data_IF_918532186006
#
_entry.id   IF_918532186006
#
_cell.length_a   1.000
_cell.length_b   1.000
_cell.length_c   1.000
_cell.angle_alpha   90.00
_cell.angle_beta   90.00
_cell.angle_gamma   90.00
#
_symmetry.space_group_name_H-M   'P 1'
#
loop_
_entity.id
_entity.type
_entity.pdbx_description
1 polymer ?
#
# COMPACT_ATOMS: atom_id res chain seq x y z
N UNK A 1 8.36 -8.27 -35.43
CA UNK A 1 8.65 -8.86 -34.01
C UNK A 1 8.02 -7.87 -33.22
N UNK A 2 7.24 -8.11 -32.29
CA UNK A 2 6.16 -7.81 -31.41
C UNK A 2 7.06 -6.13 -30.63
N UNK A 3 6.37 -5.26 -30.04
CA UNK A 3 7.02 -4.22 -29.44
C UNK A 3 6.01 -4.24 -28.05
N UNK A 4 6.90 -3.87 -26.86
CA UNK A 4 6.43 -3.52 -25.89
C UNK A 4 6.12 -1.89 -25.87
N UNK A 5 4.69 -1.21 -25.56
CA UNK A 5 5.27 0.35 -25.98
C UNK A 5 4.25 0.46 -24.08
N UNK A 6 4.79 1.36 -23.75
CA UNK A 6 4.35 2.04 -22.39
C UNK A 6 2.98 3.22 -22.93
N UNK A 7 2.00 3.18 -21.71
CA UNK A 7 1.09 3.69 -22.39
C UNK A 7 0.74 5.50 -21.68
N UNK A 8 1.84 5.42 -20.69
CA UNK A 8 2.34 6.97 -20.65
C UNK A 8 3.25 7.65 -20.81
N UNK A 9 4.73 7.21 -21.13
CA UNK A 9 5.46 7.82 -21.64
C UNK A 9 5.78 7.76 -23.35
N UNK A 10 5.34 6.87 -24.20
CA UNK A 10 5.29 6.29 -25.11
C UNK A 10 6.78 5.22 -25.45
N UNK A 11 7.40 4.78 -24.23
CA UNK A 11 8.71 4.63 -24.17
C UNK A 11 8.41 3.31 -25.35
N UNK A 12 9.13 2.64 -25.98
CA UNK A 12 9.25 1.12 -26.74
C UNK A 12 10.53 0.13 -26.71
N UNK A 13 9.97 -1.02 -26.72
CA UNK A 13 11.32 -2.00 -26.74
C UNK A 13 10.65 -3.21 -27.92
N UNK A 14 11.33 -3.32 -28.75
CA UNK A 14 11.36 -4.35 -29.58
C UNK A 14 11.92 -5.58 -29.15
N UNK A 15 11.09 -6.90 -29.35
CA UNK A 15 11.36 -8.10 -28.95
C UNK A 15 12.66 -8.60 -29.64
N UNK A 16 13.37 -9.49 -28.85
CA UNK A 16 14.55 -9.82 -29.80
C UNK A 16 14.22 -11.69 -29.77
N UNK A 17 14.82 -12.05 -30.73
CA UNK A 17 14.59 -13.58 -31.08
C UNK A 17 14.90 -14.55 -30.01
N UNK A 18 13.50 -14.75 -29.33
CA UNK A 18 13.65 -15.99 -27.85
C UNK A 18 13.31 -15.11 -27.09
N UNK A 19 12.64 -13.86 -26.91
CA UNK A 19 12.55 -13.14 -25.76
C UNK A 19 10.93 -13.39 -25.65
N UNK A 20 10.18 -13.72 -24.87
CA UNK A 20 8.69 -13.32 -24.62
C UNK A 20 8.35 -12.50 -23.64
N UNK A 21 7.38 -11.97 -24.15
CA UNK A 21 6.22 -10.55 -23.53
C UNK A 21 6.56 -10.64 -21.98
N UNK A 22 6.30 -12.17 -21.29
CA UNK A 22 6.12 -12.66 -20.12
C UNK A 22 7.35 -12.51 -19.20
N UNK A 23 8.33 -12.21 -20.24
CA UNK A 23 9.44 -11.99 -19.39
C UNK A 23 10.10 -10.49 -19.23
N UNK A 24 9.46 -10.06 -19.73
CA UNK A 24 9.34 -8.32 -18.91
C UNK A 24 8.37 -7.77 -17.71
N UNK A 25 8.54 -6.93 -16.85
CA UNK A 25 7.82 -6.40 -16.21
C UNK A 25 7.17 -5.75 -16.71
N UNK A 26 5.75 -5.67 -16.79
CA UNK A 26 4.97 -5.23 -17.75
C UNK A 26 4.54 -3.70 -16.82
N UNK A 27 5.59 -3.00 -16.24
CA UNK A 27 5.41 -0.97 -15.72
C UNK A 27 6.88 -0.92 -16.39
N UNK A 28 6.83 0.09 -16.97
CA UNK A 28 7.90 1.27 -17.45
C UNK A 28 8.37 1.32 -16.16
N UNK A 29 9.81 2.18 -16.64
CA UNK A 29 10.49 2.91 -15.56
C UNK A 29 9.53 3.95 -15.03
N UNK A 30 8.75 4.97 -16.13
CA UNK A 30 8.54 6.36 -15.94
C UNK A 30 6.64 5.59 -14.61
N UNK A 31 6.53 4.57 -14.87
CA UNK A 31 5.30 3.72 -13.73
C UNK A 31 4.44 3.43 -14.34
N UNK A 32 4.11 3.94 -15.79
CA UNK A 32 3.13 3.28 -16.55
C UNK A 32 3.27 1.92 -17.11
N UNK A 33 2.49 1.65 -17.85
CA UNK A 33 2.08 -0.34 -18.31
C UNK A 33 2.62 -0.09 -19.25
N UNK A 34 3.53 -1.32 -19.77
CA UNK A 34 3.80 -1.43 -21.13
C UNK A 34 2.55 -2.62 -21.62
N UNK A 35 2.34 -2.35 -22.88
CA UNK A 35 1.38 -2.96 -23.68
C UNK A 35 2.25 -3.83 -24.63
N UNK A 36 1.96 -5.37 -25.06
CA UNK A 36 2.58 -5.46 -26.82
C UNK A 36 1.87 -5.26 -27.42
N UNK A 37 2.27 -5.04 -28.89
CA UNK A 37 1.62 -4.64 -30.13
C UNK A 37 2.91 -5.02 -30.71
N UNK A 38 2.17 -5.40 -32.20
CA UNK A 38 2.15 -6.23 -33.10
C UNK A 38 3.50 -5.44 -34.10
N UNK A 39 2.90 -3.70 -34.54
CA UNK A 39 3.91 -3.23 -34.96
C UNK A 39 3.76 -1.62 -34.33
N UNK A 40 4.34 -0.86 -34.32
CA UNK A 40 4.68 0.66 -33.75
C UNK A 40 3.48 1.31 -34.20
N UNK A 41 3.16 0.82 -35.64
CA UNK A 41 2.16 1.83 -36.38
C UNK A 41 0.42 1.55 -35.74
N UNK A 42 0.57 0.40 -35.12
CA UNK A 42 -0.82 0.03 -34.32
C UNK A 42 -0.92 0.69 -32.42
N UNK A 43 -0.11 1.52 -32.13
CA UNK A 43 -0.31 2.50 -31.06
C UNK A 43 -0.73 3.54 -31.92
N UNK A 44 -2.11 3.96 -31.81
CA UNK A 44 -2.64 5.25 -31.81
C UNK A 44 -2.88 6.06 -30.15
N UNK A 45 -1.74 6.08 -29.64
CA UNK A 45 -1.14 7.04 -28.39
C UNK A 45 -1.20 8.67 -28.75
N UNK A 46 -2.39 9.10 -28.91
CA UNK A 46 -2.30 10.57 -28.35
C UNK A 46 -0.89 11.13 -28.07
N UNK A 47 -0.27 11.44 -28.86
CA UNK A 47 0.71 12.75 -28.78
C UNK A 47 0.62 14.24 -30.01
N UNK A 48 -0.32 14.89 -29.84
CA UNK A 48 -0.20 16.06 -30.66
C UNK A 48 1.09 16.67 -30.20
N UNK A 49 1.83 16.62 -31.37
CA UNK A 49 3.03 17.81 -31.37
C UNK A 49 2.80 18.29 -32.84
N UNK A 50 2.87 19.68 -32.69
CA UNK A 50 3.16 20.47 -33.61
C UNK A 50 3.53 19.88 -35.12
N UNK A 51 2.90 19.97 -36.30
CA UNK A 51 3.95 19.83 -37.35
C UNK A 51 3.37 21.39 -38.11
N UNK A 52 4.33 22.12 -38.62
CA UNK A 52 3.75 23.33 -39.60
C UNK A 52 4.71 22.94 -40.55
N UNK A 53 3.74 22.93 -41.92
CA UNK A 53 4.03 23.60 -42.77
C UNK A 53 2.77 22.45 -43.85
N UNK A 54 2.10 23.26 -44.63
CA UNK A 54 2.13 24.04 -46.28
C UNK A 54 1.34 24.61 -46.61
N UNK A 55 1.26 25.59 -47.19
CA UNK A 55 0.69 26.84 -48.20
C UNK A 55 0.24 26.09 -49.46
N UNK A 56 -1.65 25.86 -49.46
CA UNK A 56 -2.28 26.17 -50.77
C UNK A 56 -3.28 26.46 -50.30
N UNK A 57 -3.52 27.83 -50.95
CA UNK A 57 -4.66 28.65 -51.69
C UNK A 57 -6.34 28.42 -52.02
N UNK A 58 -6.94 29.74 -51.42
CA UNK A 58 -8.50 30.03 -51.85
C UNK A 58 -8.73 30.22 -53.00
N UNK A 59 -10.00 29.66 -53.26
CA UNK A 59 -11.15 30.97 -53.79
C UNK A 59 -12.63 30.70 -52.89
N UNK A 60 -13.05 31.39 -52.34
CA UNK A 60 -13.78 32.99 -52.51
C UNK A 60 -15.12 32.58 -52.74
N UNK A 61 -16.16 33.04 -51.36
CA UNK A 61 -17.36 33.85 -52.36
C UNK A 61 -17.87 34.13 -51.43
N UNK A 62 -17.78 35.65 -51.23
CA UNK A 62 -18.46 37.09 -50.12
C UNK A 62 -19.96 36.52 -50.40
N UNK A 63 -20.41 36.35 -49.16
CA UNK A 63 -22.15 36.36 -49.18
C UNK A 63 -22.61 36.32 -47.63
N UNK A 64 -22.50 36.63 -46.49
CA UNK A 64 -22.95 36.58 -45.23
C UNK A 64 -22.35 37.31 -43.73
N UNK A 65 -22.52 38.76 -44.39
CA UNK A 65 -21.79 39.64 -43.33
C UNK A 65 -23.09 40.73 -43.32
N UNK A 66 -24.61 39.74 -42.68
CA UNK A 66 -25.53 41.21 -41.84
C UNK A 66 -26.34 40.77 -41.26
N UNK A 67 -26.43 39.46 -40.36
CA UNK A 67 -27.12 38.73 -39.73
C UNK A 67 -26.70 37.97 -38.63
N UNK A 68 -25.50 38.29 -37.75
CA UNK A 68 -25.47 37.83 -36.75
C UNK A 68 -24.88 38.64 -35.57
N UNK A 69 -24.95 39.77 -35.65
CA UNK A 69 -24.58 40.52 -34.84
C UNK A 69 -25.55 41.41 -33.65
N UNK A 70 -26.61 41.15 -33.65
CA UNK A 70 -27.72 40.99 -32.81
C UNK A 70 -28.32 40.04 -31.90
N UNK A 71 -27.53 38.66 -31.90
CA UNK A 71 -27.87 37.70 -31.20
C UNK A 71 -26.81 37.26 -30.10
N UNK A 72 -25.63 38.02 -30.52
CA UNK A 72 -24.22 37.17 -29.04
C UNK A 72 -24.56 37.91 -28.18
N UNK A 73 -24.80 39.30 -28.09
CA UNK A 73 -24.39 40.41 -26.87
C UNK A 73 -25.73 40.08 -25.36
N UNK A 74 -26.55 39.27 -25.54
CA UNK A 74 -27.23 39.15 -24.45
C UNK A 74 -27.00 37.91 -23.57
N UNK A 75 -26.64 36.81 -24.38
CA UNK A 75 -26.14 35.39 -23.82
C UNK A 75 -24.94 35.89 -23.48
N UNK A 76 -24.37 36.10 -23.96
CA UNK A 76 -22.18 35.85 -23.17
C UNK A 76 -22.73 36.78 -21.81
N UNK A 77 -23.41 37.68 -21.88
CA UNK A 77 -23.40 38.27 -20.21
C UNK A 77 -24.02 37.02 -19.15
N UNK A 78 -25.04 36.48 -19.67
CA UNK A 78 -25.83 35.73 -18.89
C UNK A 78 -24.91 34.60 -18.40
N UNK A 79 -23.85 34.03 -19.37
CA UNK A 79 -23.02 32.74 -19.47
C UNK A 79 -21.86 33.15 -19.00
N UNK A 80 -21.61 34.30 -18.75
CA UNK A 80 -20.29 35.55 -18.03
C UNK A 80 -20.50 35.35 -16.55
N UNK A 81 -22.11 35.70 -16.22
CA UNK A 81 -22.47 35.68 -14.98
C UNK A 81 -22.42 34.13 -13.78
N UNK A 82 -23.46 33.34 -14.89
CA UNK A 82 -23.15 31.78 -14.69
C UNK A 82 -21.55 31.22 -14.23
N UNK A 83 -20.86 31.42 -14.88
CA UNK A 83 -19.27 31.47 -14.83
C UNK A 83 -18.93 31.45 -13.86
N UNK A 84 -19.23 33.09 -13.39
CA UNK A 84 -18.56 34.08 -12.45
C UNK A 84 -19.45 33.26 -11.09
N UNK A 85 -20.28 32.31 -11.18
CA UNK A 85 -21.06 31.98 -9.97
C UNK A 85 -20.57 31.17 -9.82
N UNK A 86 -20.62 29.89 -10.75
CA UNK A 86 -20.24 28.65 -10.15
C UNK A 86 -18.16 28.84 -10.12
N UNK A 87 -17.95 29.46 -10.33
CA UNK A 87 -16.41 29.76 -9.89
C UNK A 87 -16.57 30.15 -8.44
N UNK A 88 -17.21 31.64 -8.08
CA UNK A 88 -17.31 31.50 -6.72
C UNK A 88 -18.28 30.59 -5.81
N UNK A 89 -18.83 29.16 -6.27
CA UNK A 89 -19.62 28.46 -5.93
C UNK A 89 -18.08 27.20 -5.50
N UNK A 90 -17.11 26.85 -6.41
CA UNK A 90 -15.95 26.16 -6.57
C UNK A 90 -14.60 26.57 -5.72
N UNK A 91 -14.90 27.85 -6.14
CA UNK A 91 -13.99 28.63 -4.72
C UNK A 91 -14.69 28.45 -3.23
N UNK A 92 -15.88 28.76 -3.38
CA UNK A 92 -16.59 28.60 -1.72
C UNK A 92 -16.43 26.92 -1.60
N UNK A 93 -16.81 26.01 -2.66
CA UNK A 93 -16.65 24.51 -2.09
C UNK A 93 -14.78 24.09 -1.22
N UNK A 94 -14.10 24.60 -2.72
CA UNK A 94 -13.09 25.07 -1.78
C UNK A 94 -12.03 25.02 -0.76
N UNK A 95 -12.78 26.24 -0.54
CA UNK A 95 -12.47 26.68 0.96
C UNK A 95 -13.22 25.62 2.37
N UNK A 96 -14.00 25.13 1.81
CA UNK A 96 -14.89 24.30 3.11
C UNK A 96 -14.09 23.10 2.51
N UNK A 97 -13.66 22.41 1.69
CA UNK A 97 -12.92 21.05 1.71
C UNK A 97 -11.61 21.45 2.05
N UNK A 98 -11.02 22.61 2.36
CA UNK A 98 -9.94 22.55 3.56
C UNK A 98 -9.69 23.04 4.64
N UNK A 99 -10.82 22.18 5.58
CA UNK A 99 -10.66 22.12 6.83
C UNK A 99 -10.45 20.58 7.21
N UNK A 100 -9.45 19.98 7.06
CA UNK A 100 -9.44 18.87 7.52
C UNK A 100 -8.41 17.63 6.60
N UNK A 101 -6.91 18.87 6.38
CA UNK A 101 -6.32 18.13 6.29
C UNK A 101 -4.78 19.05 6.22
N UNK A 102 -4.07 19.96 7.87
CA UNK A 102 -3.10 19.92 8.00
C UNK A 102 -2.44 18.03 7.34
N UNK A 103 -1.44 18.09 6.88
CA UNK A 103 -1.02 16.80 6.82
C UNK A 103 0.14 17.49 8.05
N UNK A 104 0.08 17.60 9.10
CA UNK A 104 1.18 16.89 9.90
C UNK A 104 1.81 16.09 9.53
N UNK A 105 2.81 16.16 8.94
CA UNK A 105 4.14 15.29 8.69
C UNK A 105 4.63 15.05 9.86
N UNK A 106 4.18 13.97 10.35
CA UNK A 106 4.34 13.06 11.89
C UNK A 106 5.44 12.39 11.64
N UNK A 107 6.76 12.34 11.34
CA UNK A 107 7.80 12.06 11.51
C UNK A 107 8.00 11.47 12.79
N UNK A 108 7.77 10.09 12.98
CA UNK A 108 7.74 9.43 14.06
C UNK A 108 9.26 9.37 14.45
N UNK A 109 10.08 9.59 13.69
CA UNK A 109 11.54 9.74 13.52
C UNK A 109 12.05 10.48 15.16
N UNK A 110 11.64 11.48 15.68
CA UNK A 110 11.23 12.43 16.70
C UNK A 110 10.60 11.73 17.68
N UNK A 111 10.45 10.86 17.83
CA UNK A 111 9.10 10.28 18.79
C UNK A 111 10.43 9.13 20.08
N UNK A 112 10.11 9.06 21.25
CA UNK A 112 11.07 8.60 22.26
C UNK A 112 10.35 7.62 22.71
N UNK A 113 11.59 6.45 23.37
CA UNK A 113 10.95 5.57 23.35
C UNK A 113 11.68 4.70 24.83
N UNK A 114 10.86 4.36 25.56
CA UNK A 114 11.78 3.45 26.98
C UNK A 114 12.61 2.04 26.27
N UNK A 115 13.46 1.73 27.64
CA UNK A 115 14.22 0.63 26.92
C UNK A 115 13.53 -0.55 26.88
N UNK A 116 12.62 -0.44 27.76
CA UNK A 116 11.27 -1.53 27.47
C UNK A 116 10.77 -1.80 25.93
N UNK A 117 10.47 -0.69 25.48
CA UNK A 117 9.94 -0.31 24.09
C UNK A 117 10.53 -0.54 22.86
N UNK A 118 11.82 -0.16 23.27
CA UNK A 118 13.22 -0.69 22.20
C UNK A 118 13.56 -2.63 22.12
N UNK A 119 13.69 -2.84 23.71
CA UNK A 119 13.76 -4.05 23.84
C UNK A 119 12.87 -4.86 23.42
N UNK A 120 11.53 -4.97 23.67
CA UNK A 120 9.86 -5.44 23.33
C UNK A 120 10.11 -5.55 21.63
N UNK A 121 10.84 -4.36 20.74
CA UNK A 121 10.54 -4.13 19.60
C UNK A 121 11.77 -4.74 18.93
N UNK A 122 13.07 -4.56 19.45
CA UNK A 122 14.19 -5.73 19.19
C UNK A 122 13.92 -6.89 18.90
N UNK A 123 12.74 -7.65 19.82
CA UNK A 123 12.52 -9.07 20.05
C UNK A 123 11.39 -8.98 18.60
N UNK A 124 10.46 -8.45 18.67
CA UNK A 124 9.66 -8.21 17.57
C UNK A 124 10.01 -8.21 16.24
N UNK A 125 10.93 -7.41 15.93
CA UNK A 125 11.10 -6.87 14.52
C UNK A 125 12.03 -8.38 13.86
N UNK A 126 13.00 -9.06 14.63
CA UNK A 126 14.22 -9.85 14.29
C UNK A 126 13.89 -10.99 15.27
N UNK A 127 13.26 -12.05 14.38
CA UNK A 127 12.73 -13.60 14.73
C UNK A 127 14.17 -14.06 15.68
N UNK A 128 13.74 -14.80 16.79
CA UNK A 128 14.74 -15.20 17.57
C UNK A 128 14.62 -17.11 17.43
N UNK A 129 13.62 -17.61 16.28
CA UNK A 129 13.62 -19.09 15.64
C UNK A 129 14.78 -18.70 14.46
N UNK A 130 15.25 -17.39 13.95
CA UNK A 130 16.06 -17.56 13.18
C UNK A 130 17.73 -17.72 13.95
N UNK A 131 17.94 -17.62 14.94
CA UNK A 131 18.99 -18.29 15.34
C UNK A 131 20.27 -17.81 15.12
N UNK A 132 20.43 -16.24 15.09
CA UNK A 132 21.81 -15.71 15.09
C UNK A 132 22.54 -16.26 13.25
N UNK A 133 21.38 -16.25 12.43
CA UNK A 133 21.76 -16.15 11.21
C UNK A 133 22.65 -14.73 10.99
N UNK A 134 23.19 -15.02 9.50
CA UNK A 134 23.08 -13.79 8.68
C UNK A 134 22.07 -12.89 8.04
N UNK A 135 21.25 -13.29 8.07
CA UNK A 135 19.80 -12.78 7.42
C UNK A 135 18.69 -12.06 8.58
N UNK A 136 18.86 -11.66 10.09
CA UNK A 136 18.29 -11.37 10.87
C UNK A 136 18.27 -9.73 10.09
N UNK A 137 17.21 -9.48 9.58
CA UNK A 137 16.62 -8.30 8.94
C UNK A 137 15.41 -7.69 8.51
N UNK A 138 15.08 -6.39 8.59
CA UNK A 138 13.82 -5.59 8.92
C UNK A 138 12.86 -6.41 7.83
N UNK A 139 12.11 -6.97 7.97
CA UNK A 139 10.87 -7.45 7.04
C UNK A 139 9.85 -6.10 7.49
N UNK A 140 9.18 -4.97 5.89
CA UNK A 140 8.28 -4.31 6.09
C UNK A 140 7.74 -4.04 4.79
N UNK A 141 6.32 -3.70 4.63
CA UNK A 141 6.13 -2.75 3.78
C UNK A 141 6.39 -1.59 3.46
N UNK A 142 7.11 -1.43 1.77
CA UNK A 142 7.66 -0.56 1.33
C UNK A 142 6.83 0.23 -0.14
N UNK A 143 5.55 0.38 0.26
CA UNK A 143 4.68 0.78 -0.59
C UNK A 143 3.54 1.70 0.51
N UNK A 144 2.55 2.85 -0.43
CA UNK A 144 2.07 3.75 0.44
C UNK A 144 0.57 3.13 0.90
N UNK A 145 -0.01 2.02 0.02
CA UNK A 145 -1.03 1.45 0.08
C UNK A 145 -1.10 -0.19 0.08
N UNK A 146 -1.68 -1.10 0.96
CA UNK A 146 -1.46 -2.19 0.92
C UNK A 146 -3.20 -2.86 1.17
N UNK A 147 -3.54 -3.37 -0.34
CA UNK A 147 -4.85 -3.95 -0.66
C UNK A 147 -4.73 -5.34 0.29
N UNK A 148 -6.08 -5.17 0.98
CA UNK A 148 -6.19 -6.51 1.83
C UNK A 148 -7.58 -6.91 1.14
N UNK A 149 -7.72 -8.14 0.89
CA UNK A 149 -8.86 -9.20 0.59
C UNK A 149 -9.27 -9.62 1.34
N UNK A 150 -10.75 -9.98 2.20
CA UNK A 150 -11.00 -10.79 2.87
C UNK A 150 -11.65 -12.20 1.81
N UNK A 151 -11.26 -13.16 2.63
CA UNK A 151 -12.08 -14.63 2.05
C UNK A 151 -12.75 -15.37 3.49
N UNK A 152 -13.35 -16.54 2.76
CA UNK A 152 -14.04 -17.86 3.36
C UNK A 152 -15.01 -16.95 4.64
N UNK A 153 -15.64 -17.30 5.57
CA UNK A 153 -16.88 -16.84 6.45
C UNK A 153 -16.39 -16.36 7.31
N UNK A 154 -16.00 -15.71 7.52
CA UNK A 154 -15.84 -14.34 8.73
C UNK A 154 -17.21 -14.16 9.14
N UNK A 155 -17.16 -14.09 11.22
CA UNK A 155 -18.62 -13.76 11.45
C UNK A 155 -18.76 -11.78 11.20
N UNK A 156 -20.03 -10.73 11.76
CA UNK A 156 -20.06 -10.01 11.69
C UNK A 156 -19.09 -8.89 12.64
N UNK A 157 -18.62 -9.79 14.11
CA UNK A 157 -17.94 -9.70 15.03
C UNK A 157 -16.55 -9.46 14.20
N UNK A 158 -15.93 -10.94 13.65
CA UNK A 158 -14.58 -10.60 13.06
C UNK A 158 -14.37 -9.53 12.17
N UNK A 159 -15.06 -9.47 11.43
CA UNK A 159 -15.14 -8.02 10.44
C UNK A 159 -15.10 -6.80 11.75
N UNK A 160 -15.89 -6.68 12.49
CA UNK A 160 -15.63 -5.63 12.88
C UNK A 160 -14.03 -5.11 14.00
N UNK A 161 -13.41 -6.71 14.78
CA UNK A 161 -12.41 -6.73 15.31
C UNK A 161 -11.33 -5.77 14.07
N UNK A 162 -11.56 -6.61 12.78
CA UNK A 162 -10.54 -6.89 11.87
C UNK A 162 -10.28 -4.92 11.42
N UNK A 163 -11.38 -4.71 11.24
CA UNK A 163 -11.52 -3.11 10.51
C UNK A 163 -11.04 -2.34 11.65
N UNK A 164 -11.29 -2.71 13.05
CA UNK A 164 -10.60 -1.78 14.07
C UNK A 164 -9.21 -1.90 14.35
N UNK A 165 -8.78 -2.70 14.59
CA UNK A 165 -7.23 -3.43 13.73
C UNK A 165 -6.59 -2.70 12.94
N UNK A 166 -6.96 -2.84 11.04
CA UNK A 166 -6.92 -1.96 10.14
C UNK A 166 -6.55 -0.56 10.87
N UNK A 167 -7.72 -0.36 11.57
CA UNK A 167 -7.77 1.25 11.98
C UNK A 167 -6.30 1.81 13.22
N UNK A 168 -6.40 1.08 13.73
CA UNK A 168 -5.28 1.33 14.81
C UNK A 168 -3.90 1.27 14.07
N UNK A 169 -3.89 0.28 13.08
CA UNK A 169 -2.62 0.18 12.08
C UNK A 169 -2.35 1.39 11.55
N UNK A 170 -3.60 1.81 10.36
CA UNK A 170 -3.49 2.64 10.02
C UNK A 170 -3.46 4.54 10.56
N UNK A 171 -3.47 4.54 11.94
CA UNK A 171 -3.35 5.56 12.91
C UNK A 171 -1.62 5.49 13.35
N UNK A 172 -1.42 4.22 12.52
CA UNK A 172 0.36 4.38 13.61
C UNK A 172 1.66 3.72 13.18
N UNK A 173 0.97 3.86 11.45
CA UNK A 173 2.21 3.15 10.64
C UNK A 173 2.72 3.95 9.60
N UNK A 174 2.59 5.44 9.57
CA UNK A 174 2.94 6.73 9.18
C UNK A 174 2.18 6.53 7.55
N UNK A 175 2.62 6.63 6.56
CA UNK A 175 2.15 6.78 5.52
C UNK A 175 1.85 5.61 4.59
N UNK A 176 2.31 4.33 5.29
CA UNK A 176 1.13 3.36 5.04
C UNK A 176 -0.25 3.11 5.31
N UNK A 177 -0.69 2.50 4.59
CA UNK A 177 -2.39 2.31 4.76
C UNK A 177 -2.61 1.22 4.25
N UNK A 178 -3.25 0.00 5.15
CA UNK A 178 -4.17 -1.10 4.94
C UNK A 178 -5.57 -0.67 4.59
N UNK A 179 -6.18 -0.83 3.36
CA UNK A 179 -7.20 -0.79 2.76
C UNK A 179 -8.12 -2.23 2.30
N UNK A 180 -9.24 -2.77 2.48
CA UNK A 180 -9.99 -3.50 2.36
C UNK A 180 -10.33 -3.08 1.12
N UNK A 181 -10.24 -3.64 -0.10
CA UNK A 181 -10.73 -4.09 -1.37
C UNK A 181 -11.03 -5.32 -1.66
N UNK A 182 -12.25 -5.59 -1.18
CA UNK A 182 -12.30 -6.91 -1.77
C UNK A 182 -13.11 -6.83 -3.06
N UNK A 183 -13.87 -5.75 -3.66
CA UNK A 183 -14.29 -5.62 -4.71
C UNK A 183 -13.49 -5.53 -6.15
N UNK A 184 -12.47 -5.41 -5.76
CA UNK A 184 -11.39 -5.18 -7.12
C UNK A 184 -10.70 -6.42 -7.71
N UNK A 185 -10.94 -6.55 -8.78
CA UNK A 185 -9.90 -7.57 -9.98
C UNK A 185 -8.91 -8.00 -9.90
N UNK A 186 -7.71 -6.73 -9.58
CA UNK A 186 -6.71 -6.69 -9.33
C UNK A 186 -5.99 -8.01 -7.98
N UNK A 187 -4.72 -8.40 -8.26
CA UNK A 187 -4.49 -8.97 -6.90
C UNK A 187 -4.18 -7.81 -5.75
N UNK A 188 -4.69 -8.92 -3.81
CA UNK A 188 -4.28 -8.43 -3.26
C UNK A 188 -2.92 -8.59 -2.67
N UNK A 189 -2.31 -7.46 -1.60
CA UNK A 189 -1.41 -7.13 -1.36
C UNK A 189 -1.40 -8.53 -0.26
N UNK A 190 -2.49 -8.21 0.54
CA UNK A 190 -2.75 -9.19 1.53
C UNK A 190 -3.97 -9.99 1.31
N UNK A 191 -3.89 -11.34 1.70
CA UNK A 191 -5.29 -12.21 1.87
C UNK A 191 -5.27 -12.62 2.99
N UNK A 192 -6.46 -12.20 3.57
CA UNK A 192 -6.91 -12.72 4.94
C UNK A 192 -7.91 -14.04 4.69
N UNK A 193 -7.68 -14.97 5.12
CA UNK A 193 -8.80 -16.40 5.13
C UNK A 193 -9.00 -16.56 6.27
N UNK A 194 -10.76 -16.59 6.36
CA UNK A 194 -11.44 -17.31 7.23
C UNK A 194 -12.38 -18.29 7.33
N UNK A 195 -11.12 -19.58 7.81
CA UNK A 195 -11.33 -20.82 7.24
C UNK A 195 -11.18 -22.25 8.75
N UNK A 196 -11.94 -23.34 8.44
CA UNK A 196 -12.10 -24.03 9.62
C UNK A 196 -10.92 -24.69 9.51
N UNK A 197 -10.32 -24.83 10.99
CA UNK A 197 -9.19 -25.82 11.09
C UNK A 197 -9.10 -26.72 10.28
N UNK A 198 -9.75 -27.28 9.76
CA UNK A 198 -9.08 -28.62 8.90
C UNK A 198 -8.86 -28.10 7.38
N UNK A 199 -9.10 -27.12 7.07
CA UNK A 199 -8.71 -26.85 5.68
C UNK A 199 -7.16 -26.11 5.89
N UNK A 200 -6.34 -25.69 7.22
CA UNK A 200 -5.13 -25.47 7.94
C UNK A 200 -3.81 -26.43 7.33
N UNK A 201 -4.45 -28.04 7.02
CA UNK A 201 -3.31 -28.72 6.27
C UNK A 201 -3.17 -28.57 4.74
N UNK A 202 -4.24 -27.88 4.03
CA UNK A 202 -3.79 -27.40 2.51
C UNK A 202 -2.67 -26.51 3.03
N UNK A 203 -2.18 -26.31 3.87
CA UNK A 203 -0.68 -25.06 3.89
C UNK A 203 0.07 -25.48 4.74
N UNK A 204 0.50 -27.03 5.01
CA UNK A 204 1.34 -28.02 5.64
C UNK A 204 1.09 -27.42 7.15
N UNK A 205 0.30 -26.61 7.79
CA UNK A 205 -0.07 -26.04 9.25
C UNK A 205 -0.86 -27.51 9.66
N UNK A 206 -0.47 -27.90 10.47
CA UNK A 206 -1.38 -28.89 11.63
C UNK A 206 -2.58 -28.63 12.30
N UNK A 207 -3.74 -28.56 12.16
CA UNK A 207 -5.26 -28.40 12.67
C UNK A 207 -5.17 -27.97 13.95
N UNK A 208 -4.62 -28.58 14.85
CA UNK A 208 -4.30 -28.87 16.33
C UNK A 208 -3.34 -28.01 16.43
N UNK A 209 -2.28 -27.34 16.23
CA UNK A 209 -1.55 -26.81 16.43
C UNK A 209 -1.38 -25.42 16.26
N UNK A 210 -2.47 -24.72 16.06
CA UNK A 210 -2.29 -23.57 16.13
C UNK A 210 -3.81 -22.78 15.91
N UNK A 211 -4.19 -21.47 16.02
CA UNK A 211 -5.58 -20.60 15.81
C UNK A 211 -5.61 -20.08 14.86
N UNK A 212 -4.56 -19.55 14.21
CA UNK A 212 -4.39 -18.97 13.08
C UNK A 212 -2.60 -18.95 12.76
N UNK A 213 -2.69 -18.56 11.83
CA UNK A 213 -1.05 -18.36 11.31
C UNK A 213 -0.56 -17.11 9.88
N UNK A 214 -0.02 -16.83 9.82
CA UNK A 214 0.47 -15.74 8.71
C UNK A 214 1.62 -16.34 8.23
N UNK A 215 1.37 -16.10 7.38
CA UNK A 215 2.76 -16.29 5.98
C UNK A 215 3.00 -14.56 5.11
N UNK A 216 4.35 -14.51 5.42
CA UNK A 216 4.67 -13.13 4.23
C UNK A 216 6.07 -13.76 3.58
N UNK A 217 6.03 -13.14 2.59
CA UNK A 217 6.85 -12.71 1.22
C UNK A 217 7.86 -11.77 1.21
N UNK A 218 9.20 -11.95 1.59
CA UNK A 218 10.16 -10.73 1.16
C UNK A 218 10.89 -11.02 -0.04
N UNK A 219 11.06 -9.63 -0.74
CA UNK A 219 12.45 -9.78 -1.57
C UNK A 219 13.56 -9.74 -0.93
N UNK A 220 14.31 -10.78 -1.64
CA UNK A 220 16.04 -11.50 -1.36
C UNK A 220 17.08 -11.07 -1.78
N UNK A 221 16.72 -9.82 -3.57
CA UNK A 221 17.40 -9.62 -4.08
C UNK A 221 16.80 -8.99 -4.81
N UNK A 222 17.17 -7.27 -5.54
CA UNK A 222 16.44 -6.89 -6.72
C UNK A 222 16.44 -7.86 -8.20
N UNK A 223 16.64 -8.98 -8.19
CA UNK A 223 17.03 -9.74 -9.39
C UNK A 223 15.23 -10.50 -9.39
N UNK A 224 14.39 -10.37 -8.28
CA UNK A 224 12.88 -10.59 -8.53
C UNK A 224 11.87 -9.82 -7.96
N UNK A 225 11.14 -9.11 -9.26
CA UNK A 225 10.60 -8.38 -9.25
C UNK A 225 10.17 -7.08 -8.90
N UNK A 226 11.42 -6.52 -8.94
CA UNK A 226 12.29 -5.08 -8.88
C UNK A 226 11.89 -4.29 -7.19
N UNK A 227 11.94 -4.83 -6.26
CA UNK A 227 11.44 -4.88 -4.98
C UNK A 227 13.01 -4.52 -4.22
N UNK A 228 13.16 -3.95 -3.32
CA UNK A 228 14.55 -3.95 -2.45
C UNK A 228 14.09 -5.18 -1.73
N UNK A 229 15.64 -5.43 -1.14
CA UNK A 229 15.75 -6.77 -0.01
C UNK A 229 15.05 -6.19 0.97
N UNK A 230 14.50 -7.25 1.76
CA UNK A 230 13.49 -6.96 2.83
C UNK A 230 12.62 -6.66 2.93
N UNK A 231 11.86 -6.13 1.70
CA UNK A 231 10.57 -5.31 1.01
C UNK A 231 9.34 -6.81 1.29
N UNK A 232 8.70 -6.56 1.72
CA UNK A 232 7.09 -7.40 1.83
C UNK A 232 6.86 -7.07 0.79
N UNK A 233 5.64 -8.31 0.03
CA UNK A 233 5.49 -8.15 -0.83
C UNK A 233 4.25 -8.82 -1.47
N UNK A 234 4.45 -9.91 -0.79
CA UNK A 234 2.50 -10.60 -0.30
C UNK A 234 2.72 -11.01 1.19
N UNK A 235 1.60 -11.14 1.60
CA UNK A 235 0.97 -12.06 2.44
C UNK A 235 0.00 -13.08 2.84
N UNK A 236 0.15 -13.85 3.53
CA UNK A 236 -1.46 -14.24 3.63
C UNK A 236 -1.64 -14.65 5.30
N UNK A 237 -2.88 -14.66 5.44
CA UNK A 237 -3.61 -14.18 6.98
C UNK A 237 -4.12 -15.58 7.34
N UNK A 238 -3.98 -16.39 7.95
CA UNK A 238 -5.22 -17.25 8.83
C UNK A 238 -6.00 -17.79 9.53
N UNK A 239 -7.04 -17.31 9.74
CA UNK A 239 -8.15 -17.77 11.00
C UNK A 239 -8.44 -19.02 10.91
N UNK A 240 -8.70 -19.17 12.59
CA UNK A 240 -9.53 -20.24 12.20
C UNK A 240 -11.17 -20.10 12.90
N UNK A 241 -11.78 -20.49 12.29
CA UNK A 241 -13.65 -20.38 12.55
C UNK A 241 -14.53 -20.85 13.40
N UNK A 242 -13.88 -22.19 13.64
CA UNK A 242 -14.26 -23.25 14.59
C UNK A 242 -13.75 -23.60 15.63
N UNK A 243 -13.93 -24.41 16.81
CA UNK A 243 -13.14 -24.47 18.02
C UNK A 243 -12.96 -23.23 18.55
N UNK A 244 -12.52 -21.87 18.53
CA UNK A 244 -12.82 -20.70 19.58
C UNK A 244 -14.15 -20.07 19.70
N UNK A 245 -13.80 -19.42 20.77
CA UNK A 245 -14.71 -18.53 21.65
C UNK A 245 -14.40 -17.31 20.39
N UNK A 246 -15.33 -16.37 20.38
CA UNK A 246 -15.34 -15.20 19.62
C UNK A 246 -14.27 -14.02 20.47
N UNK A 247 -14.07 -14.15 21.20
CA UNK A 247 -12.65 -13.71 22.23
C UNK A 247 -11.48 -13.87 21.53
N UNK A 248 -11.37 -15.19 21.68
CA UNK A 248 -10.31 -15.74 21.44
C UNK A 248 -9.68 -15.86 19.55
N UNK A 249 -10.71 -15.33 19.03
CA UNK A 249 -11.11 -15.29 17.63
C UNK A 249 -10.42 -13.84 17.06
N UNK A 250 -11.11 -12.76 18.21
CA UNK A 250 -11.13 -11.56 17.68
C UNK A 250 -9.08 -11.08 18.35
N UNK A 251 -8.83 -12.23 19.34
CA UNK A 251 -7.08 -12.36 19.58
C UNK A 251 -6.87 -12.42 18.23
N UNK A 252 -6.87 -13.71 17.91
CA UNK A 252 -6.30 -14.39 16.89
C UNK A 252 -6.45 -13.13 15.64
N UNK A 253 -7.07 -12.19 15.03
CA UNK A 253 -7.17 -11.67 13.99
C UNK A 253 -6.08 -10.28 14.43
N UNK A 254 -6.23 -10.18 15.54
CA UNK A 254 -5.12 -9.10 16.08
C UNK A 254 -4.23 -9.22 15.90
N UNK A 255 -3.76 -10.74 16.23
CA UNK A 255 -1.94 -10.88 16.60
C UNK A 255 -1.61 -11.37 15.37
N UNK A 256 -2.58 -12.04 14.10
CA UNK A 256 -1.69 -12.47 12.54
C UNK A 256 -2.08 -11.19 11.99
N UNK A 257 -2.79 -10.33 12.16
CA UNK A 257 -2.98 -8.85 11.47
C UNK A 257 -1.49 -8.14 11.37
N UNK A 258 -0.67 -7.86 12.99
CA UNK A 258 0.33 -7.99 13.69
C UNK A 258 1.38 -8.30 12.37
N UNK A 259 1.67 -9.87 12.54
CA UNK A 259 2.41 -10.43 11.92
C UNK A 259 2.31 -9.96 10.70
N UNK A 260 1.13 -9.70 9.92
CA UNK A 260 1.41 -9.04 8.36
C UNK A 260 2.31 -8.08 8.37
N UNK A 261 2.54 -7.23 9.24
CA UNK A 261 3.28 -6.03 9.02
C UNK A 261 5.21 -6.17 8.83
N UNK A 262 4.91 -7.45 9.30
CA UNK A 262 6.39 -7.76 9.73
C UNK A 262 7.01 -8.07 10.97
N UNK A 263 6.24 -7.75 11.81
CA UNK A 263 5.93 -7.84 13.59
C UNK A 263 5.91 -9.58 14.23
N UNK A 264 7.10 -9.91 14.99
CA UNK A 264 6.98 -11.56 15.22
C UNK A 264 6.75 -11.08 16.65
N UNK A 265 7.09 -12.38 17.50
CA UNK A 265 6.42 -12.49 18.82
C UNK A 265 7.36 -11.60 19.64
N UNK A 266 7.14 -11.17 21.05
CA UNK A 266 7.90 -10.44 22.10
C UNK A 266 7.15 -11.19 23.44
N UNK A 267 7.94 -11.16 24.51
CA UNK A 267 7.91 -11.82 25.59
C UNK A 267 6.95 -11.08 26.64
N UNK A 268 6.32 -9.48 26.25
CA UNK A 268 5.30 -8.66 27.00
C UNK A 268 4.51 -9.07 27.29
N UNK A 269 3.38 -9.31 27.73
CA UNK A 269 2.05 -9.86 28.38
C UNK A 269 1.27 -8.83 28.01
N UNK A 270 1.53 -7.65 28.12
CA UNK A 270 0.67 -6.52 27.53
C UNK A 270 0.22 -6.31 25.88
N UNK A 271 1.33 -7.28 25.38
CA UNK A 271 1.63 -7.73 23.66
C UNK A 271 0.38 -8.51 23.17
N UNK A 272 -0.34 -8.15 22.08
CA UNK A 272 -1.23 -9.04 21.09
C UNK A 272 -0.21 -9.95 20.85
N UNK A 273 0.79 -9.50 20.51
CA UNK A 273 2.29 -10.91 20.12
C UNK A 273 3.17 -11.64 21.11
N UNK A 274 2.54 -11.40 22.16
CA UNK A 274 2.90 -12.53 23.35
C UNK A 274 2.41 -13.75 23.11
N UNK A 275 3.32 -15.03 23.05
CA UNK A 275 3.11 -16.84 22.99
C UNK A 275 2.51 -16.59 23.99
N UNK A 276 1.09 -17.16 24.46
CA UNK A 276 0.71 -17.47 25.92
C UNK A 276 0.41 -16.85 26.59
N UNK A 277 0.65 -14.84 26.24
CA UNK A 277 -0.06 -14.40 26.76
C UNK A 277 -2.03 -14.05 26.99
N UNK A 278 -2.43 -13.26 27.38
CA UNK A 278 -3.94 -13.26 27.79
C UNK A 278 -4.43 -12.88 26.39
N UNK A 279 -5.85 -13.34 26.35
CA UNK A 279 -6.85 -12.80 24.69
C UNK A 279 -6.51 -10.91 24.96
N UNK A 280 -5.85 -10.47 24.36
CA UNK A 280 -6.27 -9.29 24.22
C UNK A 280 -6.90 -9.14 22.51
N UNK A 281 -7.92 -8.12 22.73
CA UNK A 281 -9.36 -8.00 21.43
C UNK A 281 -8.67 -6.64 20.59
N UNK A 282 -7.65 -5.59 21.63
CA UNK A 282 -7.52 -4.65 20.36
C UNK A 282 -5.78 -4.20 20.88
N UNK A 283 -5.06 -3.33 20.11
CA UNK A 283 -3.71 -3.70 20.17
C UNK A 283 -3.47 -2.41 21.32
N UNK A 284 -2.71 -3.17 22.13
CA UNK A 284 -2.21 -2.16 23.82
C UNK A 284 -1.60 -1.13 23.39
N UNK A 285 -0.90 -0.03 24.06
CA UNK A 285 0.13 0.89 23.70
C UNK A 285 1.25 0.68 23.38
N UNK A 286 1.70 -0.56 23.53
CA UNK A 286 2.78 -1.19 23.12
C UNK A 286 3.27 -1.28 22.17
N UNK A 287 2.09 -2.12 21.27
CA UNK A 287 1.80 -2.76 20.54
C UNK A 287 1.95 -1.80 19.24
N UNK A 288 1.38 -0.41 19.81
CA UNK A 288 1.07 0.60 18.78
C UNK A 288 2.16 0.83 18.28
N UNK A 289 3.14 0.98 19.66
CA UNK A 289 4.36 1.83 19.64
C UNK A 289 5.63 1.35 19.06
N UNK A 290 5.61 -0.52 18.65
CA UNK A 290 5.95 -1.29 18.06
C UNK A 290 5.53 -0.93 16.25
N UNK A 291 4.43 -0.85 16.39
CA UNK A 291 4.01 -0.38 14.68
C UNK A 291 4.56 0.58 14.06
N UNK A 292 4.52 2.26 15.29
CA UNK A 292 5.54 2.98 14.81
C UNK A 292 6.64 3.20 14.74
N UNK A 293 7.46 2.73 15.43
CA UNK A 293 8.83 2.06 15.39
C UNK A 293 9.13 1.30 13.97
N UNK A 294 8.16 0.39 13.78
CA UNK A 294 8.47 -0.82 12.57
C UNK A 294 8.77 0.58 11.21
N UNK A 295 7.79 1.33 11.50
CA UNK A 295 7.52 2.17 10.14
C UNK A 295 7.76 3.48 10.17
N UNK A 296 9.25 3.67 10.95
CA UNK A 296 9.96 5.13 10.99
C UNK A 296 10.59 5.21 9.14
N UNK A 297 10.83 6.39 9.46
CA UNK A 297 11.10 6.34 7.90
C UNK A 297 12.88 5.60 7.66
N UNK A 298 13.46 6.66 8.74
CA UNK A 298 14.67 5.90 9.39
C UNK A 298 14.72 4.36 9.32
N UNK A 299 13.83 3.53 9.27
CA UNK A 299 14.38 2.18 9.71
C UNK A 299 13.47 1.37 8.57
N UNK A 300 14.44 1.00 7.64
CA UNK A 300 14.48 1.00 6.03
C UNK A 300 14.22 -0.86 5.93
N UNK A 301 13.76 -1.32 4.82
CA UNK A 301 13.91 -3.07 4.60
C UNK A 301 15.32 -3.25 4.73
N UNK A 302 15.08 -4.66 4.81
CA UNK A 302 16.76 -4.79 4.86
C UNK A 302 17.92 -4.20 5.80
N UNK A 303 17.73 -3.51 6.65
CA UNK A 303 18.22 -2.95 7.75
C UNK A 303 18.80 -3.91 8.90
N UNK A 304 19.80 -4.23 9.28
CA UNK A 304 20.72 -5.64 10.41
C UNK A 304 19.99 -5.18 11.77
N UNK A 305 20.02 -5.96 12.45
CA UNK A 305 19.75 -5.74 13.86
C UNK A 305 20.51 -4.35 14.69
N UNK A 306 21.76 -4.10 14.24
CA UNK A 306 22.60 -3.27 14.68
C UNK A 306 22.33 -1.74 14.36
N UNK A 307 22.07 -1.67 13.04
CA UNK A 307 21.81 -0.56 12.54
C UNK A 307 20.83 0.27 13.37
N UNK A 308 19.17 -0.76 13.14
CA UNK A 308 18.07 -0.27 13.44
C UNK A 308 18.35 -0.09 15.24
N UNK A 309 19.21 -0.61 16.27
CA UNK A 309 19.14 -0.33 17.57
C UNK A 309 20.26 0.95 17.76
N UNK A 310 21.05 1.17 16.80
CA UNK A 310 21.89 2.64 16.71
C UNK A 310 20.70 3.59 16.15
N UNK A 311 19.67 3.73 15.50
CA UNK A 311 18.70 4.82 15.30
C UNK A 311 18.14 4.91 16.68
N UNK A 312 17.76 3.86 17.18
CA UNK A 312 16.21 3.75 18.20
C UNK A 312 17.15 4.78 19.49
N UNK A 313 18.37 4.04 19.55
CA UNK A 313 19.14 4.39 20.66
C UNK A 313 19.83 5.89 20.36
N UNK A 314 20.43 6.35 19.21
CA UNK A 314 20.29 7.78 18.73
C UNK A 314 19.45 8.67 19.53
N UNK A 315 18.11 8.41 19.04
CA UNK A 315 16.83 8.69 19.45
C UNK A 315 16.54 9.26 20.75
N UNK A 316 17.07 8.21 21.74
CA UNK A 316 17.31 8.79 23.20
C UNK A 316 18.65 9.66 23.48
N UNK A 317 19.93 9.97 22.43
CA UNK A 317 20.44 10.68 22.90
C UNK A 317 20.71 12.43 22.76
N UNK A 318 19.88 12.32 21.74
CA UNK A 318 19.69 13.71 21.00
C UNK A 318 18.98 14.83 22.54
N UNK A 319 19.83 15.06 23.59
CA UNK A 319 19.40 15.28 24.85
C UNK A 319 21.16 15.95 25.33
N UNK A 320 21.67 16.07 25.04
CA UNK A 320 23.25 17.06 25.89
C UNK A 320 23.61 17.72 24.29
#
# INVERSE_FOLDING_TARGET
MPYLVCDECGGYYELQEGESPEDFLLKCDCGGRLRVVESLGDFEGSKIYEEIDDAQEIPNSEGIKKQSRKFLSQNIFKICIIVAVVGMLIISAGVFYKNGSYGVDSSNENEKYSQEQIDSFMETAFSPDDYGNKYDRVGKWNINVVRVRIMGSPTQEDINTLKKAINDINANVGDLKLVIDDKNEMEPDIEIYFIPHSQFAQYSVNPSEADGFTLWLVSTSGIYGGNSAGEIYKAKVFIGTDQLSQKRRSHVIIHELAHSLGLHHNQNQNSALCPGGPDITEYSALDKTLMRMLYRNDILPNMSRSEVETILNNSRKNFF
#
